data_IF_422611627220
#
_entry.id   IF_422611627220
#
_cell.length_a   1.000
_cell.length_b   1.000
_cell.length_c   1.000
_cell.angle_alpha   90.00
_cell.angle_beta   90.00
_cell.angle_gamma   90.00
#
_symmetry.space_group_name_H-M   'P 1'
#
loop_
_entity.id
_entity.type
_entity.pdbx_description
1 polymer ?
2 polymer ?
3 polymer ?
#
loop_
_entity_poly.entity_id
_entity_poly.type
_entity_poly.pdbx_seq_one_letter_code
_entity_poly.pdbx_strand_id
2 'polydeoxyribonucleotide' '(DG)(DC)(DT)(DG)(DG)(DA)(DA)(DA)(DT)(DT)(DT)(DC)(DC)(DA)(DG)(DC)(DG)' ?
3 'polydeoxyribonucleotide' '(DC)(DG)(DC)(DT)(DG)(DG)(DA)(DA)(DA)(DT)(DT)(DT)(DC)(DC)(DA)(DG)(DC)' ?
#
# COMPACT_ATOMS: atom_id res chain seq x y z
N UNK A 4 -30.93 -15.23 -14.74
CA UNK A 4 -29.67 -14.83 -15.36
C UNK A 4 -29.24 -13.45 -14.87
N UNK A 5 -30.21 -12.54 -14.76
CA UNK A 5 -29.95 -11.18 -14.30
C UNK A 5 -30.56 -10.89 -12.93
N UNK A 6 -31.40 -11.77 -12.39
CA UNK A 6 -32.07 -11.48 -11.15
C UNK A 6 -31.06 -11.26 -10.02
N UNK A 7 -31.58 -10.85 -8.87
CA UNK A 7 -30.77 -10.57 -7.68
C UNK A 7 -31.06 -11.62 -6.61
N UNK A 8 -30.01 -12.01 -5.89
CA UNK A 8 -30.14 -12.96 -4.81
C UNK A 8 -29.55 -12.40 -3.53
N UNK A 9 -28.68 -13.17 -2.88
CA UNK A 9 -28.04 -12.72 -1.65
C UNK A 9 -26.58 -12.35 -1.83
N UNK A 10 -25.85 -13.08 -2.67
CA UNK A 10 -24.44 -12.75 -2.91
C UNK A 10 -24.29 -11.32 -3.42
N UNK A 11 -25.08 -10.96 -4.45
CA UNK A 11 -24.99 -9.61 -5.00
C UNK A 11 -25.34 -8.56 -3.97
N UNK A 12 -26.29 -8.86 -3.07
CA UNK A 12 -26.66 -7.90 -2.03
C UNK A 12 -25.47 -7.67 -1.11
N UNK A 13 -25.01 -8.72 -0.44
CA UNK A 13 -23.89 -8.58 0.48
C UNK A 13 -22.72 -7.85 -0.18
N UNK A 14 -22.34 -8.28 -1.38
CA UNK A 14 -21.25 -7.61 -2.10
C UNK A 14 -21.55 -6.13 -2.27
N UNK A 15 -22.79 -5.80 -2.62
CA UNK A 15 -23.17 -4.40 -2.81
C UNK A 15 -23.06 -3.62 -1.50
N UNK A 16 -23.84 -4.01 -0.48
CA UNK A 16 -23.78 -3.40 0.84
C UNK A 16 -22.34 -3.11 1.25
N UNK A 17 -21.48 -4.13 1.25
CA UNK A 17 -20.08 -3.92 1.56
C UNK A 17 -19.48 -2.83 0.67
N UNK A 18 -19.76 -2.89 -0.63
CA UNK A 18 -19.23 -1.89 -1.55
C UNK A 18 -19.73 -0.49 -1.22
N UNK A 19 -20.91 -0.38 -0.61
CA UNK A 19 -21.46 0.93 -0.25
C UNK A 19 -20.77 1.46 1.00
N UNK A 20 -20.57 0.59 2.00
CA UNK A 20 -19.76 1.00 3.15
C UNK A 20 -18.35 1.34 2.74
N UNK A 21 -17.89 0.88 1.57
CA UNK A 21 -16.53 1.15 1.12
C UNK A 21 -16.43 2.43 0.28
N UNK A 22 -17.41 2.70 -0.58
CA UNK A 22 -17.35 3.82 -1.51
C UNK A 22 -18.60 4.69 -1.48
N UNK A 23 -19.51 4.47 -0.54
CA UNK A 23 -20.70 5.31 -0.47
C UNK A 23 -21.54 5.15 -1.71
N UNK A 24 -21.91 6.27 -2.33
CA UNK A 24 -22.65 6.25 -3.57
C UNK A 24 -21.72 5.82 -4.71
N UNK A 25 -21.99 4.66 -5.28
CA UNK A 25 -21.09 4.05 -6.25
C UNK A 25 -21.70 3.90 -7.64
N UNK A 26 -22.95 4.34 -7.83
CA UNK A 26 -23.56 4.28 -9.15
C UNK A 26 -22.69 4.95 -10.20
N UNK A 27 -21.90 5.94 -9.80
CA UNK A 27 -20.99 6.60 -10.73
C UNK A 27 -19.97 5.64 -11.31
N UNK A 28 -19.63 4.57 -10.59
CA UNK A 28 -18.45 3.77 -10.92
C UNK A 28 -18.76 2.28 -10.96
N UNK A 29 -20.06 1.93 -11.01
CA UNK A 29 -20.46 0.53 -11.03
C UNK A 29 -19.56 -0.28 -11.97
N UNK A 30 -19.47 0.16 -13.23
CA UNK A 30 -18.61 -0.49 -14.21
C UNK A 30 -17.28 -0.92 -13.60
N UNK A 31 -16.49 0.05 -13.15
CA UNK A 31 -15.15 -0.27 -12.65
C UNK A 31 -15.20 -1.37 -11.61
N UNK A 32 -16.14 -1.30 -10.68
CA UNK A 32 -16.25 -2.35 -9.67
C UNK A 32 -16.50 -3.70 -10.31
N UNK A 33 -17.53 -3.79 -11.17
CA UNK A 33 -17.77 -5.03 -11.89
C UNK A 33 -16.51 -5.46 -12.64
N UNK A 34 -15.72 -4.49 -13.10
CA UNK A 34 -14.55 -4.75 -13.92
C UNK A 34 -13.33 -5.19 -13.11
N UNK A 35 -13.45 -5.33 -11.78
CA UNK A 35 -12.35 -5.89 -11.01
C UNK A 35 -12.86 -6.86 -9.96
N UNK A 36 -13.94 -7.58 -10.25
CA UNK A 36 -14.44 -8.61 -9.37
C UNK A 36 -14.88 -8.13 -7.99
N UNK A 37 -15.12 -6.84 -7.84
CA UNK A 37 -15.67 -6.36 -6.58
C UNK A 37 -17.15 -6.70 -6.48
N UNK A 38 -17.88 -6.57 -7.58
CA UNK A 38 -19.28 -6.94 -7.65
C UNK A 38 -19.48 -8.08 -8.64
N UNK A 39 -20.36 -9.03 -8.35
CA UNK A 39 -20.74 -10.01 -9.39
C UNK A 39 -21.26 -9.30 -10.64
N UNK A 40 -21.08 -9.95 -11.77
CA UNK A 40 -21.40 -9.33 -13.06
C UNK A 40 -22.92 -9.26 -13.19
N UNK A 41 -23.47 -8.05 -13.07
CA UNK A 41 -24.88 -7.79 -13.37
C UNK A 41 -25.00 -6.43 -14.01
N UNK A 42 -26.20 -6.14 -14.52
CA UNK A 42 -26.41 -4.91 -15.28
C UNK A 42 -26.27 -3.68 -14.39
N UNK A 43 -25.77 -2.59 -14.99
CA UNK A 43 -25.65 -1.34 -14.26
C UNK A 43 -27.00 -0.91 -13.70
N UNK A 44 -28.04 -0.95 -14.54
CA UNK A 44 -29.36 -0.50 -14.12
C UNK A 44 -29.87 -1.29 -12.92
N UNK A 45 -29.84 -2.63 -13.00
CA UNK A 45 -30.39 -3.44 -11.92
C UNK A 45 -29.66 -3.17 -10.61
N UNK A 46 -28.33 -3.05 -10.66
CA UNK A 46 -27.58 -2.66 -9.47
C UNK A 46 -28.01 -1.28 -8.98
N UNK A 47 -28.28 -0.36 -9.90
CA UNK A 47 -28.81 0.93 -9.50
C UNK A 47 -30.10 0.81 -8.70
N UNK A 48 -31.07 0.08 -9.25
CA UNK A 48 -32.35 -0.09 -8.56
C UNK A 48 -32.16 -0.76 -7.20
N UNK A 49 -31.25 -1.73 -7.12
CA UNK A 49 -30.99 -2.38 -5.83
C UNK A 49 -30.39 -1.40 -4.83
N UNK A 50 -29.43 -0.57 -5.27
CA UNK A 50 -28.86 0.45 -4.41
C UNK A 50 -29.93 1.41 -3.90
N UNK A 51 -30.70 2.01 -4.82
CA UNK A 51 -31.79 2.89 -4.42
C UNK A 51 -32.69 2.22 -3.40
N UNK A 52 -33.11 0.98 -3.68
CA UNK A 52 -33.98 0.27 -2.76
C UNK A 52 -33.34 0.09 -1.39
N UNK A 53 -32.03 -0.18 -1.35
CA UNK A 53 -31.35 -0.39 -0.09
C UNK A 53 -31.27 0.89 0.73
N UNK A 54 -30.89 2.00 0.10
CA UNK A 54 -30.85 3.27 0.82
C UNK A 54 -32.24 3.68 1.28
N UNK A 55 -33.24 3.50 0.43
CA UNK A 55 -34.62 3.68 0.86
C UNK A 55 -34.90 2.89 2.14
N UNK A 56 -34.57 1.60 2.14
CA UNK A 56 -34.85 0.76 3.31
C UNK A 56 -34.11 1.26 4.54
N UNK A 57 -32.89 1.77 4.35
CA UNK A 57 -32.15 2.33 5.48
C UNK A 57 -32.86 3.55 6.05
N UNK A 58 -33.22 4.50 5.17
CA UNK A 58 -34.02 5.65 5.58
C UNK A 58 -35.21 5.21 6.43
N UNK A 59 -36.00 4.28 5.90
CA UNK A 59 -37.20 3.85 6.61
C UNK A 59 -36.86 3.23 7.97
N UNK A 60 -35.80 2.42 8.02
CA UNK A 60 -35.42 1.80 9.28
C UNK A 60 -35.05 2.84 10.33
N UNK A 61 -34.14 3.76 9.96
CA UNK A 61 -33.77 4.84 10.88
C UNK A 61 -35.02 5.58 11.35
N UNK A 62 -35.93 5.88 10.42
CA UNK A 62 -37.16 6.58 10.80
C UNK A 62 -37.91 5.81 11.88
N UNK A 63 -38.12 4.50 11.66
CA UNK A 63 -38.89 3.71 12.62
C UNK A 63 -38.20 3.64 13.97
N UNK A 64 -36.87 3.46 13.98
CA UNK A 64 -36.16 3.43 15.26
C UNK A 64 -36.23 4.78 15.97
N UNK A 65 -36.20 5.87 15.23
CA UNK A 65 -36.35 7.19 15.84
C UNK A 65 -37.71 7.33 16.49
N UNK A 66 -38.77 6.90 15.79
CA UNK A 66 -40.09 6.89 16.42
C UNK A 66 -40.07 6.10 17.71
N UNK A 67 -39.46 4.92 17.69
CA UNK A 67 -39.42 4.07 18.88
C UNK A 67 -38.75 4.79 20.04
N UNK A 68 -37.49 5.19 19.84
CA UNK A 68 -36.77 5.93 20.89
C UNK A 68 -37.60 7.11 21.39
N UNK A 69 -38.24 7.84 20.48
CA UNK A 69 -39.09 8.96 20.88
C UNK A 69 -40.13 8.52 21.89
N UNK A 70 -40.94 7.52 21.54
CA UNK A 70 -42.02 7.11 22.45
C UNK A 70 -41.47 6.61 23.78
N UNK A 71 -40.39 5.82 23.75
CA UNK A 71 -39.81 5.31 24.99
C UNK A 71 -39.37 6.47 25.88
N UNK A 72 -38.77 7.49 25.28
CA UNK A 72 -38.35 8.66 26.07
C UNK A 72 -39.54 9.44 26.58
N UNK A 73 -40.63 9.52 25.81
CA UNK A 73 -41.85 10.14 26.33
C UNK A 73 -42.28 9.47 27.62
N UNK A 74 -42.47 8.16 27.59
CA UNK A 74 -42.93 7.44 28.77
C UNK A 74 -41.96 7.62 29.94
N UNK A 75 -40.66 7.40 29.68
CA UNK A 75 -39.66 7.56 30.74
C UNK A 75 -39.71 8.95 31.34
N UNK A 76 -39.88 9.97 30.49
CA UNK A 76 -40.01 11.34 30.97
C UNK A 76 -41.20 11.49 31.90
N UNK A 77 -42.38 11.03 31.48
CA UNK A 77 -43.53 11.06 32.38
C UNK A 77 -43.14 10.50 33.75
N UNK A 78 -42.54 9.31 33.77
CA UNK A 78 -42.16 8.70 35.05
C UNK A 78 -41.22 9.60 35.82
N UNK A 79 -40.26 10.24 35.13
CA UNK A 79 -39.33 11.13 35.79
C UNK A 79 -40.07 12.28 36.47
N UNK A 80 -40.98 12.94 35.73
CA UNK A 80 -41.78 14.02 36.29
C UNK A 80 -42.48 13.56 37.56
N UNK A 81 -43.30 12.52 37.44
CA UNK A 81 -44.03 12.05 38.62
C UNK A 81 -43.11 11.66 39.75
N UNK A 82 -41.84 11.36 39.47
CA UNK A 82 -40.89 11.02 40.53
C UNK A 82 -40.34 12.26 41.21
N UNK A 83 -39.86 13.23 40.42
CA UNK A 83 -39.47 14.52 40.96
C UNK A 83 -40.53 15.06 41.90
N UNK A 84 -41.77 15.18 41.39
CA UNK A 84 -42.85 15.71 42.22
C UNK A 84 -42.89 15.04 43.59
N UNK A 85 -42.67 13.73 43.62
CA UNK A 85 -42.75 13.00 44.89
C UNK A 85 -41.53 13.27 45.76
N UNK A 86 -40.34 13.45 45.16
CA UNK A 86 -39.18 13.83 45.95
C UNK A 86 -39.41 15.19 46.62
N UNK A 87 -39.81 16.19 45.83
CA UNK A 87 -40.06 17.51 46.37
C UNK A 87 -41.14 17.48 47.45
N UNK A 88 -42.30 16.91 47.12
CA UNK A 88 -43.36 16.79 48.11
C UNK A 88 -42.89 16.03 49.34
N UNK A 89 -41.90 15.17 49.20
CA UNK A 89 -41.31 14.47 50.32
C UNK A 89 -41.79 13.04 50.51
N UNK A 90 -42.57 12.49 49.57
CA UNK A 90 -43.00 11.10 49.69
C UNK A 90 -41.86 10.12 49.46
N UNK A 91 -40.70 10.58 49.02
CA UNK A 91 -39.52 9.75 48.84
C UNK A 91 -38.35 10.41 49.55
N UNK A 92 -37.60 9.64 50.33
CA UNK A 92 -36.40 10.15 50.98
C UNK A 92 -35.24 10.09 50.00
N UNK A 93 -34.41 11.14 50.01
CA UNK A 93 -33.39 11.28 48.97
C UNK A 93 -32.22 10.34 49.19
N UNK A 94 -31.86 10.06 50.45
CA UNK A 94 -30.67 9.25 50.73
C UNK A 94 -30.95 7.76 50.69
N UNK A 95 -32.16 7.32 51.04
CA UNK A 95 -32.53 5.91 50.99
C UNK A 95 -33.03 5.53 49.60
N UNK A 96 -32.27 5.94 48.56
CA UNK A 96 -32.68 5.76 47.17
C UNK A 96 -31.99 4.55 46.57
N UNK A 97 -32.69 3.67 45.86
CA UNK A 97 -32.00 2.69 45.03
C UNK A 97 -31.31 3.36 43.85
N UNK A 98 -30.17 2.79 43.46
CA UNK A 98 -29.41 3.33 42.34
C UNK A 98 -30.15 3.17 41.02
N UNK A 99 -31.17 2.30 40.97
CA UNK A 99 -32.05 2.17 39.81
C UNK A 99 -33.34 2.92 40.11
N UNK A 100 -33.55 4.05 39.43
CA UNK A 100 -34.68 4.92 39.68
C UNK A 100 -35.04 5.61 38.37
N UNK A 101 -36.23 6.22 38.27
CA UNK A 101 -36.65 6.79 36.98
C UNK A 101 -35.68 7.81 36.43
N UNK A 102 -34.91 8.46 37.30
CA UNK A 102 -33.94 9.44 36.84
C UNK A 102 -32.78 8.77 36.11
N UNK A 103 -32.10 7.83 36.77
CA UNK A 103 -31.02 7.10 36.14
C UNK A 103 -31.49 6.37 34.89
N UNK A 104 -32.72 5.84 34.92
CA UNK A 104 -33.29 5.21 33.74
C UNK A 104 -33.39 6.20 32.58
N UNK A 105 -34.10 7.32 32.81
CA UNK A 105 -34.24 8.32 31.77
C UNK A 105 -32.88 8.78 31.24
N UNK A 106 -31.89 8.89 32.12
CA UNK A 106 -30.55 9.32 31.70
C UNK A 106 -29.91 8.26 30.80
N UNK A 107 -29.80 7.03 31.30
CA UNK A 107 -29.16 5.98 30.53
C UNK A 107 -29.81 5.82 29.16
N UNK A 108 -31.14 5.83 29.11
CA UNK A 108 -31.81 5.78 27.81
C UNK A 108 -31.47 7.00 26.98
N UNK A 109 -31.43 8.18 27.61
CA UNK A 109 -31.06 9.40 26.90
C UNK A 109 -29.73 9.23 26.17
N UNK A 110 -28.73 8.65 26.82
CA UNK A 110 -27.38 8.57 26.28
C UNK A 110 -27.02 7.19 25.74
N UNK A 111 -27.99 6.29 25.59
CA UNK A 111 -27.71 4.97 25.04
C UNK A 111 -27.50 5.05 23.53
N UNK A 112 -26.39 4.51 23.04
CA UNK A 112 -26.18 4.30 21.62
C UNK A 112 -26.10 2.81 21.34
N UNK A 113 -26.73 2.39 20.24
CA UNK A 113 -26.79 0.98 19.90
C UNK A 113 -27.01 0.84 18.39
N UNK A 114 -26.67 -0.34 17.88
CA UNK A 114 -26.76 -0.61 16.45
C UNK A 114 -28.19 -0.49 15.96
N UNK A 115 -28.34 0.11 14.78
CA UNK A 115 -29.64 0.22 14.10
C UNK A 115 -29.58 -0.70 12.88
N UNK A 116 -30.13 -1.91 13.02
CA UNK A 116 -29.98 -2.96 12.02
C UNK A 116 -31.28 -3.21 11.29
N UNK A 117 -31.16 -3.90 10.14
CA UNK A 117 -32.34 -4.32 9.40
C UNK A 117 -31.93 -5.42 8.43
N UNK A 118 -32.93 -6.19 7.99
CA UNK A 118 -32.74 -7.22 6.99
C UNK A 118 -33.26 -6.72 5.64
N UNK A 119 -32.65 -7.22 4.57
CA UNK A 119 -32.92 -6.71 3.22
C UNK A 119 -32.61 -7.79 2.21
N UNK A 120 -33.64 -8.19 1.46
CA UNK A 120 -33.50 -9.18 0.39
C UNK A 120 -32.78 -10.43 0.91
N UNK A 121 -33.27 -10.96 2.03
CA UNK A 121 -32.71 -12.17 2.60
C UNK A 121 -31.30 -12.04 3.10
N UNK A 122 -30.78 -10.82 3.21
CA UNK A 122 -29.49 -10.57 3.84
C UNK A 122 -29.75 -9.92 5.19
N UNK A 123 -28.98 -10.33 6.19
CA UNK A 123 -29.36 -10.16 7.59
C UNK A 123 -28.43 -9.17 8.29
N UNK A 124 -29.04 -8.26 9.06
CA UNK A 124 -28.32 -7.38 9.97
C UNK A 124 -27.45 -6.36 9.23
N UNK A 125 -28.08 -5.63 8.30
CA UNK A 125 -27.43 -4.49 7.67
C UNK A 125 -27.61 -3.27 8.55
N UNK A 126 -26.58 -2.40 8.58
CA UNK A 126 -26.56 -1.25 9.47
C UNK A 126 -26.98 -0.01 8.68
N UNK A 127 -28.22 0.45 8.89
CA UNK A 127 -28.73 1.61 8.18
C UNK A 127 -27.90 2.85 8.49
N UNK A 128 -27.65 3.10 9.78
CA UNK A 128 -26.83 4.24 10.19
C UNK A 128 -25.51 4.26 9.42
N UNK A 129 -24.77 3.14 9.45
CA UNK A 129 -23.50 3.07 8.73
C UNK A 129 -23.68 3.40 7.26
N UNK A 130 -24.71 2.85 6.62
CA UNK A 130 -24.92 3.08 5.19
C UNK A 130 -25.10 4.57 4.90
N UNK A 131 -26.10 5.19 5.54
CA UNK A 131 -26.40 6.59 5.28
C UNK A 131 -25.20 7.47 5.60
N UNK A 132 -24.70 7.39 6.84
CA UNK A 132 -23.59 8.25 7.24
C UNK A 132 -22.37 8.04 6.36
N UNK A 133 -22.16 6.82 5.85
CA UNK A 133 -21.02 6.55 5.00
C UNK A 133 -21.21 7.19 3.62
N UNK A 134 -22.41 7.10 3.06
CA UNK A 134 -22.67 7.76 1.78
C UNK A 134 -22.45 9.26 1.93
N UNK A 135 -23.02 9.86 2.97
CA UNK A 135 -22.86 11.30 3.19
C UNK A 135 -21.39 11.67 3.35
N UNK A 136 -20.69 10.98 4.25
CA UNK A 136 -19.29 11.31 4.50
C UNK A 136 -18.47 11.24 3.22
N UNK A 137 -18.58 10.13 2.50
CA UNK A 137 -17.74 9.96 1.31
C UNK A 137 -18.14 10.91 0.19
N UNK A 138 -19.41 11.31 0.13
CA UNK A 138 -19.82 12.33 -0.83
C UNK A 138 -19.19 13.68 -0.48
N UNK A 139 -19.27 14.06 0.80
CA UNK A 139 -18.67 15.30 1.26
C UNK A 139 -17.16 15.32 1.01
N UNK A 140 -16.50 14.17 1.18
CA UNK A 140 -15.06 14.12 0.98
C UNK A 140 -14.72 14.20 -0.51
N UNK A 141 -15.40 13.42 -1.34
CA UNK A 141 -15.17 13.49 -2.79
C UNK A 141 -15.35 14.92 -3.28
N UNK A 142 -16.48 15.54 -2.94
CA UNK A 142 -16.71 16.93 -3.36
C UNK A 142 -15.64 17.86 -2.78
N UNK A 143 -15.16 17.57 -1.56
CA UNK A 143 -14.20 18.45 -0.92
C UNK A 143 -12.87 18.44 -1.65
N UNK A 144 -12.38 17.25 -2.03
CA UNK A 144 -11.08 17.17 -2.70
C UNK A 144 -11.18 17.53 -4.18
N UNK A 145 -12.29 17.20 -4.84
CA UNK A 145 -12.42 17.53 -6.26
C UNK A 145 -12.55 19.02 -6.50
N UNK A 146 -13.36 19.70 -5.69
CA UNK A 146 -13.62 21.12 -5.93
C UNK A 146 -12.37 21.98 -5.82
N UNK A 147 -11.31 21.48 -5.17
CA UNK A 147 -10.11 22.27 -4.92
C UNK A 147 -8.89 21.65 -5.57
N UNK A 148 -8.54 20.41 -5.24
CA UNK A 148 -7.31 19.77 -5.72
C UNK A 148 -7.71 18.56 -6.57
N UNK A 149 -8.24 18.82 -7.77
CA UNK A 149 -8.61 17.73 -8.66
C UNK A 149 -7.41 17.16 -9.39
N UNK A 150 -6.57 18.02 -9.97
CA UNK A 150 -5.41 17.56 -10.72
C UNK A 150 -4.33 16.97 -9.83
N UNK A 151 -4.41 17.17 -8.51
CA UNK A 151 -3.44 16.57 -7.59
C UNK A 151 -4.10 16.42 -6.23
N UNK A 152 -4.79 15.30 -5.99
CA UNK A 152 -5.36 15.06 -4.65
C UNK A 152 -4.32 15.05 -3.53
N UNK A 153 -3.06 14.76 -3.84
CA UNK A 153 -2.04 14.68 -2.79
C UNK A 153 -1.77 16.03 -2.14
N UNK A 154 -1.97 17.13 -2.87
CA UNK A 154 -1.76 18.46 -2.31
C UNK A 154 -2.92 18.93 -1.44
N UNK A 155 -3.90 18.07 -1.19
CA UNK A 155 -5.01 18.39 -0.31
C UNK A 155 -4.50 18.85 1.05
N UNK A 156 -5.23 19.77 1.67
CA UNK A 156 -4.88 20.31 2.97
C UNK A 156 -6.15 20.63 3.74
N UNK A 157 -6.03 20.67 5.06
CA UNK A 157 -7.14 21.10 5.92
C UNK A 157 -7.24 22.61 6.04
N UNK A 158 -6.25 23.35 5.54
CA UNK A 158 -6.20 24.77 5.78
C UNK A 158 -5.95 25.08 7.25
N UNK A 159 -6.52 26.19 7.72
CA UNK A 159 -6.35 26.62 9.10
C UNK A 159 -7.34 25.95 10.05
N UNK A 160 -7.81 24.76 9.71
CA UNK A 160 -8.54 23.92 10.65
C UNK A 160 -7.52 23.06 11.40
N UNK A 161 -7.65 23.01 12.72
CA UNK A 161 -6.72 22.28 13.58
C UNK A 161 -7.51 21.26 14.39
N UNK A 162 -7.63 20.03 13.91
CA UNK A 162 -8.40 19.02 14.65
C UNK A 162 -7.65 18.55 15.89
N UNK A 163 -8.41 18.30 16.96
CA UNK A 163 -7.80 17.96 18.23
C UNK A 163 -6.90 16.74 18.07
N UNK A 164 -5.71 16.75 18.65
CA UNK A 164 -4.72 15.71 18.34
C UNK A 164 -5.13 14.36 18.91
N UNK A 165 -4.38 13.35 18.52
CA UNK A 165 -4.67 11.96 18.86
C UNK A 165 -4.08 11.63 20.22
N UNK A 166 -4.74 10.72 20.93
CA UNK A 166 -4.42 10.42 22.32
C UNK A 166 -3.59 9.15 22.40
N UNK A 167 -2.31 9.30 22.77
CA UNK A 167 -1.43 8.17 23.03
C UNK A 167 -1.39 7.19 21.86
N UNK A 168 -1.16 7.73 20.67
CA UNK A 168 -0.86 6.90 19.52
C UNK A 168 0.63 6.64 19.46
N UNK A 169 1.00 5.47 18.93
CA UNK A 169 2.37 5.00 18.97
C UNK A 169 3.25 5.64 17.90
N UNK A 170 2.66 6.28 16.90
CA UNK A 170 3.42 6.99 15.88
C UNK A 170 3.21 8.48 16.02
N UNK A 171 4.23 9.25 15.65
CA UNK A 171 4.10 10.70 15.66
C UNK A 171 3.06 11.11 14.63
N UNK A 172 1.81 11.24 15.06
CA UNK A 172 0.68 11.46 14.16
C UNK A 172 0.25 12.91 14.27
N UNK A 173 0.28 13.62 13.14
CA UNK A 173 0.05 15.06 13.10
C UNK A 173 -1.08 15.39 12.13
N UNK A 174 -1.28 16.67 11.88
CA UNK A 174 -2.23 17.10 10.85
C UNK A 174 -1.88 16.49 9.50
N UNK A 175 -0.60 16.51 9.14
CA UNK A 175 -0.14 15.93 7.88
C UNK A 175 -0.71 14.53 7.70
N UNK A 176 -0.58 13.68 8.72
CA UNK A 176 -1.07 12.31 8.62
C UNK A 176 -2.58 12.27 8.45
N UNK A 177 -3.31 13.16 9.13
CA UNK A 177 -4.75 13.24 8.90
C UNK A 177 -5.05 13.53 7.44
N UNK A 178 -4.37 14.52 6.86
CA UNK A 178 -4.55 14.84 5.45
C UNK A 178 -4.30 13.62 4.58
N UNK A 179 -3.12 13.01 4.72
CA UNK A 179 -2.79 11.86 3.90
C UNK A 179 -3.82 10.75 4.04
N UNK A 180 -4.22 10.45 5.28
CA UNK A 180 -5.25 9.46 5.54
C UNK A 180 -6.51 9.77 4.75
N UNK A 181 -7.04 10.99 4.90
CA UNK A 181 -8.26 11.36 4.18
C UNK A 181 -8.09 11.18 2.68
N UNK A 182 -6.95 11.62 2.13
CA UNK A 182 -6.69 11.41 0.71
C UNK A 182 -6.79 9.93 0.38
N UNK A 183 -6.25 9.07 1.24
CA UNK A 183 -6.30 7.64 1.00
C UNK A 183 -7.72 7.11 1.01
N UNK A 184 -8.55 7.60 1.92
CA UNK A 184 -9.95 7.21 1.92
C UNK A 184 -10.63 7.65 0.62
N UNK A 185 -10.26 8.83 0.13
CA UNK A 185 -10.79 9.31 -1.14
C UNK A 185 -10.33 8.45 -2.30
N UNK A 186 -9.16 7.81 -2.17
CA UNK A 186 -8.57 7.06 -3.27
C UNK A 186 -9.05 5.61 -3.33
N UNK A 187 -9.02 4.90 -2.20
CA UNK A 187 -9.33 3.47 -2.18
C UNK A 187 -10.62 3.11 -1.48
N UNK A 188 -11.17 3.98 -0.65
CA UNK A 188 -12.43 3.76 0.02
C UNK A 188 -12.27 3.57 1.52
N UNK A 189 -13.41 3.62 2.20
CA UNK A 189 -13.43 3.45 3.64
C UNK A 189 -13.17 1.99 4.00
N UNK A 190 -12.11 1.73 4.77
CA UNK A 190 -11.73 0.39 5.17
C UNK A 190 -10.45 -0.11 4.52
N UNK A 191 -10.12 0.40 3.34
CA UNK A 191 -8.93 -0.05 2.62
C UNK A 191 -7.65 0.41 3.32
N UNK A 192 -7.48 0.03 4.58
CA UNK A 192 -6.33 0.53 5.33
C UNK A 192 -5.02 -0.04 4.81
N UNK A 193 -5.04 -1.26 4.28
CA UNK A 193 -3.81 -1.86 3.78
C UNK A 193 -3.31 -1.12 2.55
N UNK A 194 -4.20 -0.87 1.58
CA UNK A 194 -3.79 -0.13 0.39
C UNK A 194 -3.28 1.26 0.76
N UNK A 195 -3.92 1.89 1.75
CA UNK A 195 -3.48 3.22 2.19
C UNK A 195 -2.08 3.14 2.77
N UNK A 196 -1.85 2.20 3.69
CA UNK A 196 -0.53 2.04 4.28
C UNK A 196 0.53 1.81 3.20
N UNK A 197 0.23 0.95 2.23
CA UNK A 197 1.25 0.50 1.28
C UNK A 197 1.51 1.51 0.17
N UNK A 198 0.59 2.42 -0.10
CA UNK A 198 0.81 3.43 -1.12
C UNK A 198 2.04 4.26 -0.76
N UNK A 199 3.12 4.22 -1.55
CA UNK A 199 4.31 5.01 -1.20
C UNK A 199 4.13 6.51 -1.41
N UNK A 200 3.23 6.93 -2.29
CA UNK A 200 3.02 8.36 -2.51
C UNK A 200 2.46 9.02 -1.26
N UNK A 201 1.58 8.33 -0.53
CA UNK A 201 1.07 8.87 0.72
C UNK A 201 2.15 8.95 1.78
N UNK A 202 3.05 7.97 1.81
CA UNK A 202 4.16 7.99 2.74
C UNK A 202 3.75 7.92 4.19
N UNK A 203 2.80 7.03 4.52
CA UNK A 203 2.40 6.81 5.91
C UNK A 203 2.49 5.32 6.21
N UNK A 204 3.47 4.65 5.60
CA UNK A 204 3.60 3.21 5.79
C UNK A 204 4.00 2.88 7.23
N UNK A 205 4.93 3.65 7.80
CA UNK A 205 5.46 3.38 9.13
C UNK A 205 4.69 4.09 10.23
N UNK A 206 3.46 4.53 9.96
CA UNK A 206 2.61 5.13 10.97
C UNK A 206 1.31 4.36 11.20
N UNK A 207 1.13 3.23 10.53
CA UNK A 207 -0.04 2.39 10.72
C UNK A 207 0.43 0.99 11.14
N UNK A 208 -0.40 0.32 11.93
CA UNK A 208 -0.05 -0.98 12.50
C UNK A 208 -1.25 -1.90 12.39
N UNK A 209 -1.12 -2.95 11.58
CA UNK A 209 -2.20 -3.92 11.40
C UNK A 209 -1.73 -5.34 11.75
N UNK A 241 2.82 -5.90 24.11
CA UNK A 241 2.63 -4.53 23.64
C UNK A 241 1.94 -4.49 22.28
N UNK A 242 0.65 -4.16 22.28
CA UNK A 242 -0.11 -3.97 21.05
C UNK A 242 -0.03 -2.53 20.60
N UNK A 243 0.01 -2.33 19.29
CA UNK A 243 0.34 -1.02 18.73
C UNK A 243 -0.92 -0.22 18.40
N UNK A 244 -0.69 1.05 18.06
CA UNK A 244 -1.75 2.01 17.74
C UNK A 244 -1.22 2.90 16.62
N UNK A 245 -2.06 3.26 15.63
CA UNK A 245 -3.47 2.91 15.42
C UNK A 245 -3.68 1.74 14.48
N UNK A 246 -4.74 0.97 14.74
CA UNK A 246 -5.18 -0.09 13.87
C UNK A 246 -6.35 0.33 13.01
N UNK A 247 -6.99 -0.67 12.38
CA UNK A 247 -8.11 -0.42 11.49
C UNK A 247 -9.22 0.36 12.19
N UNK A 248 -9.74 -0.18 13.29
CA UNK A 248 -10.83 0.48 14.00
C UNK A 248 -10.46 1.92 14.32
N UNK A 249 -9.26 2.12 14.89
CA UNK A 249 -8.83 3.47 15.24
C UNK A 249 -8.82 4.38 14.03
N UNK A 250 -8.39 3.88 12.86
CA UNK A 250 -8.45 4.68 11.64
C UNK A 250 -9.89 5.06 11.32
N UNK A 251 -10.82 4.12 11.45
CA UNK A 251 -12.22 4.44 11.19
C UNK A 251 -12.70 5.57 12.08
N UNK A 252 -12.48 5.45 13.39
CA UNK A 252 -12.88 6.51 14.31
C UNK A 252 -12.24 7.84 13.91
N UNK A 253 -10.94 7.81 13.57
CA UNK A 253 -10.25 9.05 13.23
C UNK A 253 -10.83 9.69 11.98
N UNK A 254 -11.24 8.87 11.01
CA UNK A 254 -11.83 9.42 9.78
C UNK A 254 -13.19 10.04 10.08
N UNK A 255 -14.05 9.31 10.78
CA UNK A 255 -15.36 9.84 11.12
C UNK A 255 -15.24 11.16 11.89
N UNK A 256 -14.34 11.19 12.88
CA UNK A 256 -14.12 12.43 13.63
C UNK A 256 -13.63 13.54 12.72
N UNK A 257 -12.63 13.26 11.89
CA UNK A 257 -12.08 14.30 11.01
C UNK A 257 -13.18 14.90 10.13
N UNK A 258 -14.07 14.07 9.59
CA UNK A 258 -15.08 14.60 8.69
C UNK A 258 -16.15 15.38 9.43
N UNK A 259 -16.68 14.82 10.53
CA UNK A 259 -17.64 15.57 11.33
C UNK A 259 -17.05 16.88 11.81
N UNK A 260 -15.73 16.91 12.04
CA UNK A 260 -15.05 18.15 12.44
C UNK A 260 -15.00 19.13 11.29
N UNK A 261 -14.51 18.71 10.11
CA UNK A 261 -14.42 19.61 8.98
C UNK A 261 -15.78 20.20 8.61
N UNK A 262 -16.86 19.45 8.83
CA UNK A 262 -18.19 20.04 8.62
C UNK A 262 -18.51 21.11 9.65
N UNK A 263 -18.41 20.76 10.93
CA UNK A 263 -18.68 21.71 12.00
C UNK A 263 -18.78 21.06 13.37
N UNK B 4 13.99 -39.70 -6.09
CA UNK B 4 13.10 -39.58 -7.24
C UNK B 4 12.59 -38.15 -7.40
N UNK B 5 12.44 -37.45 -6.27
CA UNK B 5 11.88 -36.09 -6.27
C UNK B 5 12.68 -35.25 -5.26
N UNK B 6 13.84 -34.78 -5.70
CA UNK B 6 14.75 -33.98 -4.89
C UNK B 6 15.16 -32.75 -5.68
N UNK B 7 15.99 -31.90 -5.07
CA UNK B 7 16.47 -30.68 -5.71
C UNK B 7 17.92 -30.88 -6.11
N UNK B 8 18.27 -30.40 -7.29
CA UNK B 8 19.62 -30.55 -7.81
C UNK B 8 20.21 -29.24 -8.28
N UNK B 9 20.71 -29.22 -9.51
CA UNK B 9 21.29 -28.03 -10.10
C UNK B 9 20.39 -27.36 -11.12
N UNK B 10 19.67 -28.15 -11.93
CA UNK B 10 18.73 -27.56 -12.88
C UNK B 10 17.69 -26.72 -12.16
N UNK B 11 17.07 -27.29 -11.11
CA UNK B 11 16.06 -26.55 -10.37
C UNK B 11 16.63 -25.29 -9.73
N UNK B 12 17.90 -25.33 -9.31
CA UNK B 12 18.53 -24.15 -8.73
C UNK B 12 18.64 -23.04 -9.78
N UNK B 13 19.37 -23.30 -10.87
CA UNK B 13 19.52 -22.29 -11.90
C UNK B 13 18.17 -21.74 -12.33
N UNK B 14 17.22 -22.63 -12.61
CA UNK B 14 15.88 -22.18 -13.00
C UNK B 14 15.30 -21.26 -11.94
N UNK B 15 15.47 -21.59 -10.66
CA UNK B 15 14.97 -20.76 -9.58
C UNK B 15 15.65 -19.40 -9.61
N UNK B 16 16.95 -19.36 -9.34
CA UNK B 16 17.76 -18.15 -9.41
C UNK B 16 17.31 -17.23 -10.54
N UNK B 17 17.34 -17.74 -11.78
CA UNK B 17 16.86 -16.94 -12.91
C UNK B 17 15.45 -16.41 -12.66
N UNK B 18 14.56 -17.28 -12.15
CA UNK B 18 13.19 -16.86 -11.88
C UNK B 18 13.14 -15.76 -10.82
N UNK B 19 14.13 -15.70 -9.93
CA UNK B 19 14.15 -14.67 -8.90
C UNK B 19 14.65 -13.36 -9.48
N UNK B 20 15.69 -13.40 -10.30
CA UNK B 20 16.10 -12.19 -11.02
C UNK B 20 14.99 -11.72 -11.97
N UNK B 21 14.04 -12.58 -12.29
CA UNK B 21 12.96 -12.20 -13.20
C UNK B 21 11.74 -11.66 -12.45
N UNK B 22 11.41 -12.24 -11.29
CA UNK B 22 10.19 -11.89 -10.56
C UNK B 22 10.44 -11.60 -9.08
N UNK B 23 11.70 -11.56 -8.64
CA UNK B 23 11.97 -11.25 -7.24
C UNK B 23 11.40 -12.33 -6.35
N UNK B 24 10.62 -11.92 -5.35
CA UNK B 24 9.96 -12.88 -4.47
C UNK B 24 8.83 -13.55 -5.23
N UNK B 25 8.96 -14.86 -5.45
CA UNK B 25 8.04 -15.61 -6.30
C UNK B 25 7.25 -16.67 -5.57
N UNK B 26 7.44 -16.82 -4.26
CA UNK B 26 6.67 -17.80 -3.50
C UNK B 26 5.17 -17.55 -3.66
N UNK B 27 4.77 -16.31 -3.91
CA UNK B 27 3.36 -16.01 -4.14
C UNK B 27 2.81 -16.76 -5.34
N UNK B 28 3.65 -17.07 -6.32
CA UNK B 28 3.19 -17.47 -7.65
C UNK B 28 3.87 -18.75 -8.14
N UNK B 29 4.55 -19.46 -7.25
CA UNK B 29 5.25 -20.70 -7.63
C UNK B 29 4.43 -21.55 -8.59
N UNK B 30 3.21 -21.89 -8.16
CA UNK B 30 2.29 -22.66 -9.00
C UNK B 30 2.36 -22.20 -10.46
N UNK B 31 1.99 -20.94 -10.72
CA UNK B 31 1.92 -20.45 -12.09
C UNK B 31 3.22 -20.73 -12.84
N UNK B 32 4.36 -20.48 -12.20
CA UNK B 32 5.64 -20.75 -12.85
C UNK B 32 5.76 -22.23 -13.20
N UNK B 33 5.55 -23.12 -12.23
CA UNK B 33 5.54 -24.54 -12.51
C UNK B 33 4.54 -24.84 -13.62
N UNK B 34 3.45 -24.08 -13.67
CA UNK B 34 2.37 -24.34 -14.62
C UNK B 34 2.66 -23.80 -16.02
N UNK B 35 3.84 -23.21 -16.26
CA UNK B 35 4.19 -22.82 -17.62
C UNK B 35 5.65 -23.15 -17.93
N UNK B 36 6.16 -24.23 -17.35
CA UNK B 36 7.50 -24.71 -17.65
C UNK B 36 8.62 -23.75 -17.33
N UNK B 37 8.36 -22.73 -16.50
CA UNK B 37 9.43 -21.86 -16.06
C UNK B 37 10.30 -22.56 -15.01
N UNK B 38 9.67 -23.30 -14.10
CA UNK B 38 10.37 -24.10 -13.10
C UNK B 38 10.11 -25.58 -13.32
N UNK B 39 11.10 -26.44 -13.13
CA UNK B 39 10.82 -27.89 -13.13
C UNK B 39 9.75 -28.23 -12.11
N UNK B 40 9.02 -29.31 -12.38
CA UNK B 40 7.87 -29.68 -11.56
C UNK B 40 8.38 -30.22 -10.23
N UNK B 41 8.21 -29.44 -9.16
CA UNK B 41 8.49 -29.89 -7.80
C UNK B 41 7.47 -29.24 -6.88
N UNK B 42 7.45 -29.70 -5.63
CA UNK B 42 6.46 -29.24 -4.68
C UNK B 42 6.66 -27.77 -4.34
N UNK B 43 5.54 -27.07 -4.09
CA UNK B 43 5.61 -25.68 -3.67
C UNK B 43 6.48 -25.54 -2.42
N UNK B 44 6.30 -26.43 -1.46
CA UNK B 44 7.05 -26.36 -0.20
C UNK B 44 8.55 -26.33 -0.45
N UNK B 45 9.04 -27.33 -1.18
CA UNK B 45 10.49 -27.48 -1.36
C UNK B 45 11.08 -26.29 -2.10
N UNK B 46 10.39 -25.80 -3.13
CA UNK B 46 10.86 -24.59 -3.81
C UNK B 46 10.88 -23.40 -2.84
N UNK B 47 9.87 -23.29 -1.98
CA UNK B 47 9.90 -22.25 -0.96
C UNK B 47 11.15 -22.31 -0.11
N UNK B 48 11.43 -23.49 0.46
CA UNK B 48 12.60 -23.66 1.31
C UNK B 48 13.89 -23.36 0.55
N UNK B 49 13.94 -23.75 -0.73
CA UNK B 49 15.13 -23.48 -1.54
C UNK B 49 15.31 -21.97 -1.73
N UNK B 50 14.21 -21.27 -2.02
CA UNK B 50 14.26 -19.82 -2.15
C UNK B 50 14.78 -19.19 -0.86
N UNK B 51 14.15 -19.52 0.26
CA UNK B 51 14.60 -19.00 1.56
C UNK B 51 16.09 -19.22 1.75
N UNK B 52 16.56 -20.44 1.53
CA UNK B 52 17.98 -20.75 1.70
C UNK B 52 18.85 -19.90 0.77
N UNK B 53 18.39 -19.68 -0.46
CA UNK B 53 19.19 -18.93 -1.42
C UNK B 53 19.33 -17.46 -1.00
N UNK B 54 18.23 -16.84 -0.59
CA UNK B 54 18.30 -15.46 -0.13
C UNK B 54 19.16 -15.35 1.13
N UNK B 55 18.99 -16.29 2.07
CA UNK B 55 19.90 -16.37 3.22
C UNK B 55 21.35 -16.35 2.76
N UNK B 56 21.71 -17.24 1.84
CA UNK B 56 23.08 -17.31 1.36
C UNK B 56 23.53 -16.00 0.73
N UNK B 57 22.62 -15.30 0.05
CA UNK B 57 22.98 -14.00 -0.51
C UNK B 57 23.30 -12.99 0.60
N UNK B 58 22.41 -12.87 1.59
CA UNK B 58 22.68 -12.03 2.75
C UNK B 58 24.07 -12.31 3.31
N UNK B 59 24.33 -13.57 3.65
CA UNK B 59 25.61 -13.91 4.26
C UNK B 59 26.78 -13.54 3.34
N UNK B 60 26.64 -13.77 2.05
CA UNK B 60 27.72 -13.43 1.12
C UNK B 60 28.00 -11.93 1.14
N UNK B 61 26.97 -11.11 0.98
CA UNK B 61 27.15 -9.65 1.01
C UNK B 61 27.85 -9.24 2.30
N UNK B 62 27.36 -9.76 3.44
CA UNK B 62 28.00 -9.43 4.71
C UNK B 62 29.49 -9.78 4.70
N UNK B 63 29.84 -10.98 4.24
CA UNK B 63 31.24 -11.39 4.24
C UNK B 63 32.08 -10.48 3.35
N UNK B 64 31.57 -10.11 2.17
CA UNK B 64 32.32 -9.22 1.30
C UNK B 64 32.47 -7.84 1.94
N UNK B 65 31.45 -7.37 2.66
CA UNK B 65 31.56 -6.10 3.37
C UNK B 65 32.66 -6.16 4.43
N UNK B 66 32.68 -7.23 5.21
CA UNK B 66 33.78 -7.42 6.17
C UNK B 66 35.12 -7.35 5.47
N UNK B 67 35.26 -8.07 4.35
CA UNK B 67 36.52 -8.09 3.63
C UNK B 67 36.94 -6.69 3.20
N UNK B 68 36.09 -6.02 2.41
CA UNK B 68 36.39 -4.66 1.97
C UNK B 68 36.75 -3.77 3.15
N UNK B 69 36.00 -3.89 4.26
CA UNK B 69 36.30 -3.14 5.47
C UNK B 69 37.76 -3.33 5.90
N UNK B 70 38.16 -4.58 6.16
CA UNK B 70 39.51 -4.83 6.65
C UNK B 70 40.56 -4.37 5.64
N UNK B 71 40.35 -4.66 4.36
CA UNK B 71 41.32 -4.27 3.33
C UNK B 71 41.49 -2.75 3.31
N UNK B 72 40.39 -2.01 3.45
CA UNK B 72 40.50 -0.55 3.46
C UNK B 72 41.19 -0.06 4.71
N UNK B 73 40.98 -0.73 5.85
CA UNK B 73 41.72 -0.39 7.06
C UNK B 73 43.22 -0.50 6.81
N UNK B 74 43.69 -1.67 6.38
CA UNK B 74 45.12 -1.87 6.17
C UNK B 74 45.66 -0.89 5.13
N UNK B 75 44.98 -0.77 3.99
CA UNK B 75 45.45 0.16 2.97
C UNK B 75 45.56 1.57 3.52
N UNK B 76 44.60 1.98 4.36
CA UNK B 76 44.70 3.29 5.01
C UNK B 76 45.98 3.39 5.83
N UNK B 77 46.24 2.40 6.70
CA UNK B 77 47.49 2.39 7.46
C UNK B 77 48.69 2.63 6.55
N UNK B 78 48.81 1.83 5.48
CA UNK B 78 49.93 2.00 4.57
C UNK B 78 49.97 3.40 3.99
N UNK B 79 48.81 3.96 3.66
CA UNK B 79 48.76 5.32 3.13
C UNK B 79 49.36 6.31 4.12
N UNK B 80 48.92 6.26 5.38
CA UNK B 80 49.49 7.12 6.40
C UNK B 80 51.00 6.98 6.45
N UNK B 81 51.50 5.75 6.65
CA UNK B 81 52.94 5.55 6.75
C UNK B 81 53.68 6.01 5.49
N UNK B 82 52.99 6.11 4.35
CA UNK B 82 53.62 6.60 3.13
C UNK B 82 53.67 8.12 3.10
N UNK B 83 52.53 8.76 3.39
CA UNK B 83 52.48 10.21 3.57
C UNK B 83 53.61 10.67 4.48
N UNK B 84 53.71 10.08 5.68
CA UNK B 84 54.75 10.48 6.61
C UNK B 84 56.11 10.52 5.94
N UNK B 85 56.40 9.55 5.07
CA UNK B 85 57.70 9.49 4.43
C UNK B 85 57.84 10.56 3.34
N UNK B 86 56.76 10.84 2.62
CA UNK B 86 56.81 11.95 1.67
C UNK B 86 57.08 13.28 2.37
N UNK B 87 56.27 13.59 3.39
CA UNK B 87 56.40 14.85 4.11
C UNK B 87 57.78 14.99 4.73
N UNK B 88 58.23 13.97 5.47
CA UNK B 88 59.57 14.01 6.04
C UNK B 88 60.63 14.27 4.97
N UNK B 89 60.35 13.86 3.74
CA UNK B 89 61.21 14.13 2.61
C UNK B 89 62.15 13.02 2.21
N UNK B 90 62.04 11.84 2.81
CA UNK B 90 62.85 10.70 2.39
C UNK B 90 62.33 10.07 1.09
N UNK B 91 61.19 10.52 0.58
CA UNK B 91 60.68 10.10 -0.72
C UNK B 91 60.39 11.36 -1.52
N UNK B 92 60.88 11.40 -2.76
CA UNK B 92 60.61 12.52 -3.64
C UNK B 92 59.28 12.32 -4.36
N UNK B 93 58.52 13.40 -4.48
CA UNK B 93 57.16 13.32 -4.99
C UNK B 93 57.12 13.12 -6.51
N UNK B 94 58.09 13.70 -7.23
CA UNK B 94 58.04 13.65 -8.69
C UNK B 94 58.67 12.37 -9.24
N UNK B 95 59.65 11.81 -8.53
CA UNK B 95 60.26 10.55 -8.94
C UNK B 95 59.49 9.35 -8.35
N UNK B 96 58.14 9.42 -8.47
CA UNK B 96 57.20 8.48 -7.89
C UNK B 96 56.73 7.48 -8.93
N UNK B 97 56.68 6.18 -8.62
CA UNK B 97 55.96 5.25 -9.49
C UNK B 97 54.46 5.56 -9.44
N UNK B 98 53.80 5.37 -10.59
CA UNK B 98 52.36 5.61 -10.63
C UNK B 98 51.58 4.58 -9.84
N UNK B 99 52.21 3.47 -9.46
CA UNK B 99 51.62 2.50 -8.55
C UNK B 99 52.24 2.72 -7.17
N UNK B 100 51.44 3.26 -6.26
CA UNK B 100 51.91 3.60 -4.92
C UNK B 100 50.75 3.43 -3.95
N UNK B 101 51.01 3.38 -2.65
CA UNK B 101 49.92 3.11 -1.70
C UNK B 101 48.76 4.09 -1.83
N UNK B 102 49.02 5.31 -2.30
CA UNK B 102 47.96 6.28 -2.48
C UNK B 102 47.00 5.86 -3.58
N UNK B 103 47.53 5.65 -4.79
CA UNK B 103 46.70 5.20 -5.90
C UNK B 103 46.01 3.88 -5.57
N UNK B 104 46.70 3.00 -4.83
CA UNK B 104 46.08 1.76 -4.38
C UNK B 104 44.85 2.05 -3.52
N UNK B 105 45.03 2.82 -2.44
CA UNK B 105 43.92 3.15 -1.56
C UNK B 105 42.77 3.80 -2.33
N UNK B 106 43.08 4.64 -3.32
CA UNK B 106 42.03 5.29 -4.10
C UNK B 106 41.27 4.29 -4.94
N UNK B 107 41.99 3.54 -5.79
CA UNK B 107 41.34 2.58 -6.67
C UNK B 107 40.48 1.61 -5.88
N UNK B 108 41.00 1.09 -4.76
CA UNK B 108 40.19 0.22 -3.92
C UNK B 108 38.97 0.97 -3.36
N UNK B 109 39.18 2.22 -2.94
CA UNK B 109 38.06 3.02 -2.44
C UNK B 109 36.91 3.04 -3.45
N UNK B 110 37.21 3.22 -4.73
CA UNK B 110 36.18 3.43 -5.73
C UNK B 110 35.91 2.18 -6.58
N UNK B 111 36.44 1.03 -6.18
CA UNK B 111 36.23 -0.21 -6.92
C UNK B 111 34.82 -0.76 -6.72
N UNK B 112 34.13 -1.03 -7.82
CA UNK B 112 32.92 -1.83 -7.83
C UNK B 112 33.18 -3.12 -8.58
N UNK B 113 32.70 -4.23 -8.03
CA UNK B 113 32.94 -5.54 -8.63
C UNK B 113 31.84 -6.48 -8.19
N UNK B 114 31.67 -7.55 -8.96
CA UNK B 114 30.63 -8.52 -8.68
C UNK B 114 30.84 -9.17 -7.31
N UNK B 115 29.74 -9.36 -6.59
CA UNK B 115 29.75 -10.06 -5.31
C UNK B 115 29.07 -11.40 -5.56
N UNK B 116 29.87 -12.43 -5.76
CA UNK B 116 29.40 -13.72 -6.22
C UNK B 116 29.49 -14.76 -5.11
N UNK B 117 28.78 -15.87 -5.32
CA UNK B 117 28.84 -17.00 -4.41
C UNK B 117 28.30 -18.23 -5.14
N UNK B 118 28.67 -19.39 -4.63
CA UNK B 118 28.15 -20.66 -5.14
C UNK B 118 27.11 -21.21 -4.18
N UNK B 119 26.17 -21.97 -4.71
CA UNK B 119 25.01 -22.42 -3.93
C UNK B 119 24.49 -23.72 -4.51
N UNK B 120 24.54 -24.79 -3.72
CA UNK B 120 24.02 -26.10 -4.11
C UNK B 120 24.59 -26.52 -5.46
N UNK B 121 25.91 -26.44 -5.58
CA UNK B 121 26.60 -26.86 -6.78
C UNK B 121 26.31 -26.05 -8.02
N UNK B 122 25.68 -24.89 -7.90
CA UNK B 122 25.52 -23.95 -9.01
C UNK B 122 26.45 -22.78 -8.75
N UNK B 123 27.11 -22.32 -9.81
CA UNK B 123 28.33 -21.54 -9.70
C UNK B 123 28.11 -20.10 -10.13
N UNK B 124 28.65 -19.17 -9.33
CA UNK B 124 28.74 -17.75 -9.68
C UNK B 124 27.37 -17.07 -9.72
N UNK B 125 26.63 -17.22 -8.61
CA UNK B 125 25.39 -16.48 -8.43
C UNK B 125 25.68 -15.10 -7.82
N UNK B 126 24.91 -14.10 -8.24
CA UNK B 126 25.16 -12.70 -7.85
C UNK B 126 24.22 -12.35 -6.70
N UNK B 127 24.76 -12.28 -5.49
CA UNK B 127 23.97 -11.95 -4.32
C UNK B 127 23.37 -10.55 -4.44
N UNK B 128 24.22 -9.58 -4.80
CA UNK B 128 23.75 -8.21 -4.98
C UNK B 128 22.53 -8.18 -5.90
N UNK B 129 22.65 -8.80 -7.08
CA UNK B 129 21.54 -8.84 -8.03
C UNK B 129 20.28 -9.42 -7.40
N UNK B 130 20.43 -10.53 -6.66
CA UNK B 130 19.27 -11.18 -6.05
C UNK B 130 18.57 -10.23 -5.08
N UNK B 131 19.30 -9.74 -4.07
CA UNK B 131 18.69 -8.89 -3.05
C UNK B 131 18.08 -7.64 -3.67
N UNK B 132 18.90 -6.85 -4.39
CA UNK B 132 18.41 -5.60 -4.96
C UNK B 132 17.25 -5.84 -5.92
N UNK B 133 17.24 -6.99 -6.60
CA UNK B 133 16.15 -7.27 -7.52
C UNK B 133 14.85 -7.60 -6.76
N UNK B 134 14.96 -8.36 -5.67
CA UNK B 134 13.79 -8.64 -4.84
C UNK B 134 13.20 -7.34 -4.31
N UNK B 135 14.07 -6.46 -3.77
CA UNK B 135 13.59 -5.18 -3.26
C UNK B 135 12.93 -4.36 -4.36
N UNK B 136 13.64 -4.18 -5.48
CA UNK B 136 13.11 -3.36 -6.56
C UNK B 136 11.76 -3.88 -7.06
N UNK B 137 11.69 -5.18 -7.37
CA UNK B 137 10.45 -5.74 -7.91
C UNK B 137 9.34 -5.78 -6.88
N UNK B 138 9.67 -5.87 -5.60
CA UNK B 138 8.65 -5.77 -4.55
C UNK B 138 8.09 -4.35 -4.49
N UNK B 139 8.98 -3.35 -4.46
CA UNK B 139 8.55 -1.95 -4.41
C UNK B 139 7.73 -1.59 -5.63
N UNK B 140 8.12 -2.08 -6.81
CA UNK B 140 7.36 -1.78 -8.02
C UNK B 140 6.05 -2.55 -8.07
N UNK B 141 6.09 -3.84 -7.70
CA UNK B 141 4.88 -4.65 -7.65
C UNK B 141 3.83 -4.00 -6.76
N UNK B 142 4.25 -3.45 -5.63
CA UNK B 142 3.33 -2.75 -4.74
C UNK B 142 3.10 -1.31 -5.16
N UNK B 143 3.91 -0.78 -6.08
CA UNK B 143 3.80 0.61 -6.50
C UNK B 143 2.68 0.80 -7.53
N UNK B 144 2.55 -0.12 -8.49
CA UNK B 144 1.56 0.05 -9.53
C UNK B 144 0.16 -0.24 -9.00
N UNK B 145 0.05 -1.14 -8.02
CA UNK B 145 -1.26 -1.41 -7.43
C UNK B 145 -1.79 -0.20 -6.68
N UNK B 146 -0.96 0.80 -6.42
CA UNK B 146 -1.39 2.05 -5.81
C UNK B 146 -1.79 3.02 -6.92
N UNK B 147 -3.03 2.87 -7.36
CA UNK B 147 -3.62 3.74 -8.39
C UNK B 147 -5.08 3.94 -8.06
N UNK B 148 -5.82 4.60 -8.95
CA UNK B 148 -7.23 4.87 -8.76
C UNK B 148 -8.13 4.36 -9.87
N UNK B 149 -7.61 4.14 -11.08
CA UNK B 149 -8.41 3.66 -12.19
C UNK B 149 -8.64 2.15 -12.16
N UNK B 150 -7.93 1.41 -11.32
CA UNK B 150 -8.03 -0.05 -11.28
C UNK B 150 -7.50 -0.65 -12.59
N UNK B 151 -6.43 -0.05 -13.12
CA UNK B 151 -5.87 -0.46 -14.41
C UNK B 151 -4.38 -0.15 -14.36
N UNK B 152 -3.52 -1.15 -14.09
CA UNK B 152 -2.07 -0.88 -14.06
C UNK B 152 -1.57 -0.12 -15.28
N UNK B 153 -2.29 -0.21 -16.40
CA UNK B 153 -1.89 0.54 -17.58
C UNK B 153 -2.02 2.04 -17.34
N UNK B 154 -2.95 2.45 -16.47
CA UNK B 154 -3.14 3.86 -16.15
C UNK B 154 -2.12 4.38 -15.13
N UNK B 155 -1.14 3.55 -14.74
CA UNK B 155 -0.10 4.00 -13.82
C UNK B 155 0.59 5.25 -14.36
N UNK B 156 1.00 6.13 -13.44
CA UNK B 156 1.66 7.38 -13.82
C UNK B 156 2.69 7.74 -12.77
N UNK B 157 3.68 8.54 -13.19
CA UNK B 157 4.69 9.05 -12.27
C UNK B 157 4.22 10.30 -11.51
N UNK B 158 3.09 10.88 -11.90
CA UNK B 158 2.70 12.15 -11.32
C UNK B 158 3.66 13.25 -11.73
N UNK B 159 3.88 14.19 -10.82
CA UNK B 159 4.77 15.31 -11.07
C UNK B 159 6.23 14.98 -10.76
N UNK B 160 6.62 13.72 -10.87
CA UNK B 160 8.03 13.34 -10.86
C UNK B 160 8.53 13.42 -12.30
N UNK B 161 9.68 14.07 -12.48
CA UNK B 161 10.27 14.26 -13.81
C UNK B 161 11.70 13.70 -13.77
N UNK B 162 11.88 12.43 -14.14
CA UNK B 162 13.24 11.85 -14.10
C UNK B 162 14.10 12.40 -15.23
N UNK B 163 15.40 12.39 -15.01
CA UNK B 163 16.33 12.89 -16.01
C UNK B 163 16.07 12.19 -17.34
N UNK B 164 16.02 12.92 -18.46
CA UNK B 164 15.74 12.26 -19.73
C UNK B 164 16.90 11.39 -20.17
N UNK B 165 16.67 10.65 -21.22
CA UNK B 165 17.64 9.69 -21.71
C UNK B 165 18.61 10.38 -22.65
N UNK B 166 19.85 9.88 -22.68
CA UNK B 166 20.94 10.53 -23.39
C UNK B 166 21.20 9.81 -24.70
N UNK B 167 20.90 10.49 -25.80
CA UNK B 167 21.21 10.00 -27.14
C UNK B 167 20.66 8.60 -27.37
N UNK B 168 19.39 8.42 -27.05
CA UNK B 168 18.66 7.22 -27.45
C UNK B 168 18.05 7.43 -28.83
N UNK B 169 17.93 6.34 -29.58
CA UNK B 169 17.53 6.44 -30.98
C UNK B 169 16.03 6.62 -31.18
N UNK B 170 15.23 6.38 -30.15
CA UNK B 170 13.79 6.60 -30.23
C UNK B 170 13.39 7.78 -29.35
N UNK B 171 12.35 8.49 -29.76
CA UNK B 171 11.83 9.59 -28.96
C UNK B 171 11.26 9.02 -27.67
N UNK B 172 12.09 8.97 -26.62
CA UNK B 172 11.76 8.31 -25.37
C UNK B 172 11.46 9.35 -24.31
N UNK B 173 10.25 9.29 -23.75
CA UNK B 173 9.76 10.30 -22.83
C UNK B 173 9.36 9.64 -21.51
N UNK B 174 8.72 10.44 -20.65
CA UNK B 174 8.17 9.91 -19.40
C UNK B 174 7.18 8.79 -19.67
N UNK B 175 6.28 8.99 -20.65
CA UNK B 175 5.31 7.97 -21.01
C UNK B 175 5.96 6.61 -21.20
N UNK B 176 7.06 6.57 -21.97
CA UNK B 176 7.72 5.31 -22.24
C UNK B 176 8.31 4.70 -20.96
N UNK B 177 8.83 5.54 -20.06
CA UNK B 177 9.26 5.04 -18.76
C UNK B 177 8.11 4.35 -18.03
N UNK B 178 6.95 5.02 -17.97
CA UNK B 178 5.79 4.44 -17.32
C UNK B 178 5.45 3.08 -17.91
N UNK B 179 5.26 3.03 -19.22
CA UNK B 179 4.89 1.77 -19.87
C UNK B 179 5.94 0.70 -19.62
N UNK B 180 7.22 1.05 -19.74
CA UNK B 180 8.29 0.10 -19.44
C UNK B 180 8.10 -0.51 -18.05
N UNK B 181 7.97 0.34 -17.03
CA UNK B 181 7.80 -0.16 -15.67
C UNK B 181 6.59 -1.07 -15.57
N UNK B 182 5.47 -0.68 -16.18
CA UNK B 182 4.28 -1.54 -16.19
C UNK B 182 4.63 -2.90 -16.78
N UNK B 183 5.40 -2.91 -17.87
CA UNK B 183 5.77 -4.16 -18.50
C UNK B 183 6.63 -5.04 -17.61
N UNK B 184 7.55 -4.43 -16.87
CA UNK B 184 8.35 -5.18 -15.92
C UNK B 184 7.45 -5.76 -14.83
N UNK B 185 6.42 -5.00 -14.42
CA UNK B 185 5.47 -5.50 -13.45
C UNK B 185 4.65 -6.67 -14.01
N UNK B 186 4.44 -6.70 -15.32
CA UNK B 186 3.58 -7.70 -15.93
C UNK B 186 4.33 -8.99 -16.25
N UNK B 187 5.49 -8.88 -16.90
CA UNK B 187 6.22 -10.04 -17.39
C UNK B 187 7.54 -10.31 -16.66
N UNK B 188 8.09 -9.33 -15.96
CA UNK B 188 9.28 -9.53 -15.15
C UNK B 188 10.49 -8.79 -15.70
N UNK B 189 11.51 -8.72 -14.85
CA UNK B 189 12.76 -8.08 -15.21
C UNK B 189 13.53 -8.96 -16.19
N UNK B 190 13.81 -8.41 -17.38
CA UNK B 190 14.51 -9.13 -18.43
C UNK B 190 13.61 -9.50 -19.60
N UNK B 191 12.30 -9.64 -19.35
CA UNK B 191 11.36 -10.02 -20.39
C UNK B 191 11.16 -8.89 -21.40
N UNK B 192 12.24 -8.45 -22.04
CA UNK B 192 12.15 -7.30 -22.94
C UNK B 192 11.33 -7.61 -24.19
N UNK B 193 11.38 -8.86 -24.66
CA UNK B 193 10.64 -9.22 -25.86
C UNK B 193 9.13 -9.16 -25.63
N UNK B 194 8.67 -9.77 -24.54
CA UNK B 194 7.24 -9.73 -24.23
C UNK B 194 6.76 -8.30 -24.03
N UNK B 195 7.58 -7.47 -23.41
CA UNK B 195 7.23 -6.07 -23.21
C UNK B 195 7.10 -5.36 -24.56
N UNK B 196 8.11 -5.51 -25.42
CA UNK B 196 8.07 -4.87 -26.73
C UNK B 196 6.84 -5.30 -27.51
N UNK B 197 6.51 -6.60 -27.49
CA UNK B 197 5.47 -7.13 -28.37
C UNK B 197 4.07 -6.86 -27.85
N UNK B 198 3.90 -6.59 -26.55
CA UNK B 198 2.58 -6.30 -26.02
C UNK B 198 2.01 -5.06 -26.72
N UNK B 199 0.91 -5.17 -27.46
CA UNK B 199 0.36 -3.99 -28.14
C UNK B 199 -0.29 -2.99 -27.20
N UNK B 200 -0.77 -3.43 -26.03
CA UNK B 200 -1.38 -2.50 -25.08
C UNK B 200 -0.36 -1.51 -24.56
N UNK B 201 0.88 -1.95 -24.34
CA UNK B 201 1.93 -1.03 -23.92
C UNK B 201 2.27 -0.04 -25.03
N UNK B 202 2.24 -0.49 -26.28
CA UNK B 202 2.48 0.41 -27.40
C UNK B 202 3.86 1.03 -27.41
N UNK B 203 4.89 0.22 -27.15
CA UNK B 203 6.27 0.69 -27.23
C UNK B 203 7.06 -0.28 -28.12
N UNK B 204 6.40 -0.82 -29.14
CA UNK B 204 7.04 -1.79 -30.02
C UNK B 204 8.16 -1.13 -30.84
N UNK B 205 7.91 0.06 -31.37
CA UNK B 205 8.84 0.73 -32.28
C UNK B 205 9.83 1.64 -31.54
N UNK B 206 9.99 1.45 -30.23
CA UNK B 206 10.94 2.23 -29.45
C UNK B 206 12.01 1.37 -28.79
N UNK B 207 12.02 0.06 -29.07
CA UNK B 207 13.01 -0.86 -28.54
C UNK B 207 13.73 -1.52 -29.70
N UNK B 208 15.01 -1.86 -29.49
CA UNK B 208 15.85 -2.42 -30.54
C UNK B 208 16.67 -3.56 -29.97
N UNK B 209 16.42 -4.77 -30.44
CA UNK B 209 17.15 -5.96 -29.99
C UNK B 209 17.82 -6.66 -31.18
N UNK B 242 25.58 1.13 -34.14
CA UNK B 242 24.81 0.41 -33.14
C UNK B 242 23.63 1.25 -32.63
N UNK B 243 22.51 0.59 -32.38
CA UNK B 243 21.27 1.26 -32.05
C UNK B 243 21.09 1.37 -30.53
N UNK B 244 20.11 2.15 -30.13
CA UNK B 244 19.82 2.41 -28.72
C UNK B 244 18.30 2.57 -28.56
N UNK B 245 17.72 2.04 -27.47
CA UNK B 245 18.32 1.27 -26.37
C UNK B 245 18.14 -0.24 -26.55
N UNK B 246 19.12 -1.01 -26.06
CA UNK B 246 19.03 -2.44 -26.03
C UNK B 246 18.66 -2.96 -24.66
N UNK B 247 18.81 -4.28 -24.49
CA UNK B 247 18.46 -4.93 -23.24
C UNK B 247 19.17 -4.30 -22.05
N UNK B 248 20.51 -4.26 -22.10
CA UNK B 248 21.29 -3.70 -20.99
C UNK B 248 20.80 -2.30 -20.65
N UNK B 249 20.66 -1.45 -21.68
CA UNK B 249 20.22 -0.08 -21.46
C UNK B 249 18.86 -0.04 -20.77
N UNK B 250 17.95 -0.93 -21.15
CA UNK B 250 16.66 -1.00 -20.48
C UNK B 250 16.84 -1.38 -19.01
N UNK B 251 17.71 -2.35 -18.72
CA UNK B 251 17.96 -2.70 -17.34
C UNK B 251 18.44 -1.52 -16.51
N UNK B 252 19.49 -0.84 -17.00
CA UNK B 252 19.97 0.34 -16.30
C UNK B 252 18.87 1.37 -16.13
N UNK B 253 18.06 1.58 -17.17
CA UNK B 253 17.00 2.59 -17.09
C UNK B 253 15.97 2.21 -16.04
N UNK B 254 15.67 0.92 -15.89
CA UNK B 254 14.72 0.49 -14.86
C UNK B 254 15.29 0.71 -13.48
N UNK B 255 16.54 0.26 -13.25
CA UNK B 255 17.16 0.48 -11.95
C UNK B 255 17.17 1.96 -11.59
N UNK B 256 17.55 2.81 -12.55
CA UNK B 256 17.56 4.25 -12.31
C UNK B 256 16.17 4.75 -11.97
N UNK B 257 15.16 4.36 -12.76
CA UNK B 257 13.80 4.83 -12.50
C UNK B 257 13.35 4.48 -11.09
N UNK B 258 13.68 3.27 -10.62
CA UNK B 258 13.22 2.86 -9.30
C UNK B 258 13.98 3.58 -8.19
N UNK B 259 15.32 3.64 -8.30
CA UNK B 259 16.07 4.40 -7.31
C UNK B 259 15.64 5.86 -7.27
N UNK B 260 15.20 6.39 -8.41
CA UNK B 260 14.72 7.77 -8.47
C UNK B 260 13.39 7.92 -7.75
N UNK B 261 12.41 7.08 -8.09
CA UNK B 261 11.10 7.19 -7.46
C UNK B 261 11.19 7.08 -5.94
N UNK B 262 12.17 6.31 -5.44
CA UNK B 262 12.39 6.24 -4.00
C UNK B 262 12.97 7.54 -3.42
N UNK B 263 13.12 8.58 -4.22
CA UNK B 263 13.61 9.86 -3.73
C UNK B 263 12.56 10.64 -2.95
#
# INVERSE_FOLDING_TARGET
GPDMDSIGESEVRALYKAILKFGNLKEILDELIADGTLPVKSFEKYGETYDEMMEAAKDCVHEEEKNRKEILEKLEKHATAYRAKLKSGEIKAENQPKDNPLTRLSLKKREKKAVLFNFKGVKSLNAESLLSRVEDLKYLKNLINSNYKDDPLKFSLGNNTPKPVQNWSSNWTKEEDEKLLIGVFKYGYGSWTQIRDDPFLGITDKIFLNEVHNPVAKKSASSSDTTPTPSKKGKGITGSSKKVPGAIHLGRRVDYLLSFLRGGLNTKSPS
GPDMDSIGESEVRALYKAILKFGNLKEILDELIADGTLPVKSFEKYGETYDEMMEAAKDCVHEEEKNRKEILEKLEKHATAYRAKLKSGEIKAENQPKDNPLTRLSLKKREKKAVLFNFKGVKSLNAESLLSRVEDLKYLKNLINSNYKDDPLKFSLGNNTPKPVQNWSSNWTKEEDEKLLIGVFKYGYGSWTQIRDDPFLGITDKIFLNEVHNPVAKKSASSSDTTPTPSKKGKGITGSSKKVPGAIHLGRRVDYLLSFLRGGLNTKSPS
#
